data_IF_715413280388
#
_entry.id   IF_715413280388
#
_cell.length_a   1.000
_cell.length_b   1.000
_cell.length_c   1.000
_cell.angle_alpha   90.00
_cell.angle_beta   90.00
_cell.angle_gamma   90.00
#
_symmetry.space_group_name_H-M   'P 1'
#
loop_
_entity.id
_entity.type
_entity.pdbx_description
1 polymer ?
#
# COMPACT_ATOMS: atom_id res chain seq x y z
N UNK A 1 19.64 5.94 -9.77
CA UNK A 1 18.78 5.23 -8.80
C UNK A 1 19.77 5.72 -7.22
N UNK A 2 19.24 6.05 -5.88
CA UNK A 2 20.23 6.36 -5.19
C UNK A 2 18.69 5.37 -4.02
N UNK A 3 20.05 4.58 -3.13
CA UNK A 3 18.80 4.00 -1.55
C UNK A 3 19.41 5.14 -0.95
N UNK A 4 18.53 5.97 -0.05
CA UNK A 4 18.88 6.87 1.19
C UNK A 4 17.80 6.05 1.98
N UNK A 5 19.25 6.09 3.19
CA UNK A 5 18.99 5.42 4.63
C UNK A 5 19.20 6.46 5.54
N UNK A 6 18.24 6.99 6.47
CA UNK A 6 18.52 7.30 7.08
C UNK A 6 19.33 7.07 8.69
N UNK A 7 20.00 7.88 9.68
CA UNK A 7 20.90 7.54 10.45
C UNK A 7 20.19 7.25 11.41
N UNK A 8 18.78 7.40 12.09
CA UNK A 8 18.05 6.50 13.18
C UNK A 8 17.74 5.17 12.48
N UNK A 9 17.70 4.99 11.07
CA UNK A 9 17.04 3.31 10.93
C UNK A 9 18.75 2.72 11.35
N UNK A 10 19.76 3.38 10.92
CA UNK A 10 21.43 2.39 11.01
C UNK A 10 21.40 2.33 12.60
N UNK A 11 21.03 3.38 13.64
CA UNK A 11 21.12 2.95 14.58
C UNK A 11 20.23 2.07 15.53
N UNK A 12 18.87 1.90 15.12
CA UNK A 12 18.29 1.34 16.01
C UNK A 12 18.06 -0.16 15.45
N UNK A 13 18.28 -0.73 14.14
CA UNK A 13 18.11 -2.45 13.36
C UNK A 13 19.73 -2.80 13.52
N UNK A 14 19.82 -3.80 14.01
CA UNK A 14 20.89 -4.99 13.67
C UNK A 14 21.33 -5.25 12.08
N UNK A 15 22.46 -5.82 11.81
CA UNK A 15 23.04 -5.88 10.58
C UNK A 15 21.98 -6.86 10.03
N UNK A 16 21.03 -7.83 10.28
CA UNK A 16 20.49 -8.73 9.57
C UNK A 16 19.07 -7.88 9.44
N UNK A 17 18.26 -7.19 10.38
CA UNK A 17 17.18 -6.25 9.74
C UNK A 17 17.69 -5.50 8.88
N UNK A 18 18.40 -4.73 9.04
CA UNK A 18 18.91 -3.71 7.91
C UNK A 18 19.09 -4.54 7.03
N UNK A 19 19.74 -5.66 6.48
CA UNK A 19 20.24 -6.40 5.67
C UNK A 19 18.63 -6.65 4.86
N UNK A 20 17.74 -7.25 5.73
CA UNK A 20 16.76 -7.12 5.15
C UNK A 20 15.39 -5.81 4.43
N UNK A 21 15.82 -5.11 5.53
CA UNK A 21 15.50 -3.81 4.65
C UNK A 21 15.66 -3.43 3.52
N UNK A 22 17.04 -2.87 3.39
CA UNK A 22 18.16 -2.87 2.14
C UNK A 22 17.51 -3.79 1.02
N UNK A 23 17.34 -5.14 0.83
CA UNK A 23 16.71 -5.97 -0.05
C UNK A 23 15.55 -5.83 -0.25
N UNK A 24 14.76 -5.10 0.47
CA UNK A 24 13.12 -4.71 0.16
C UNK A 24 13.06 -3.76 -0.76
N UNK A 25 14.02 -2.41 -0.05
CA UNK A 25 13.85 -1.65 -1.25
C UNK A 25 14.46 -1.95 -2.71
N UNK A 26 15.94 -2.62 -2.61
CA UNK A 26 15.62 -2.83 -3.98
C UNK A 26 15.16 -3.85 -4.54
N UNK A 27 14.32 -4.74 -4.35
CA UNK A 27 13.49 -5.43 -4.50
C UNK A 27 12.03 -4.05 -5.32
N UNK A 28 11.73 -3.16 -4.65
CA UNK A 28 10.89 -2.02 -5.55
C UNK A 28 11.29 -1.65 -6.88
N UNK A 29 13.28 -1.40 -6.18
CA UNK A 29 13.87 -0.77 -7.93
C UNK A 29 13.56 -1.19 -8.79
N UNK A 30 14.18 -3.14 -8.42
CA UNK A 30 14.03 -3.87 -9.35
C UNK A 30 12.80 -3.90 -10.13
N UNK A 31 12.00 -4.31 -9.56
CA UNK A 31 10.41 -4.58 -9.75
C UNK A 31 9.55 -3.46 -10.36
N UNK A 32 10.54 -1.78 -10.63
CA UNK A 32 10.00 -0.80 -11.10
C UNK A 32 8.71 -0.62 -10.70
N UNK A 33 7.91 -0.49 -9.55
CA UNK A 33 7.38 -0.29 -8.80
C UNK A 33 6.63 1.30 -8.56
N UNK A 34 7.44 2.08 -8.93
CA UNK A 34 7.00 3.40 -9.17
C UNK A 34 6.45 3.62 -10.27
N UNK A 35 6.82 2.85 -11.16
CA UNK A 35 5.57 3.12 -12.89
C UNK A 35 4.70 2.10 -12.96
N UNK A 36 4.67 0.94 -12.00
CA UNK A 36 3.31 0.42 -11.78
C UNK A 36 2.24 0.76 -10.92
N UNK A 37 2.42 1.55 -10.10
CA UNK A 37 2.22 2.89 -9.10
C UNK A 37 0.89 4.26 -10.10
N UNK A 38 2.40 4.52 -10.90
CA UNK A 38 2.28 5.90 -11.50
C UNK A 38 1.26 5.22 -12.74
N UNK A 39 1.44 4.08 -13.49
CA UNK A 39 0.54 3.67 -14.56
C UNK A 39 -0.97 3.13 -14.01
N UNK A 40 -0.87 2.48 -12.77
CA UNK A 40 -2.67 2.63 -12.05
C UNK A 40 -3.40 4.13 -11.69
N UNK A 41 -2.74 4.84 -11.61
CA UNK A 41 -2.92 6.16 -10.76
C UNK A 41 -3.30 6.95 -12.40
N UNK A 42 -2.57 6.88 -13.88
CA UNK A 42 -2.91 7.73 -14.97
C UNK A 42 -4.36 6.81 -14.99
N UNK A 43 -4.45 5.47 -14.76
CA UNK A 43 -5.43 4.80 -15.49
C UNK A 43 -6.86 5.10 -14.87
N UNK A 44 -6.92 5.71 -13.64
CA UNK A 44 -7.56 5.75 -12.50
C UNK A 44 -8.49 7.07 -11.96
N UNK A 45 -7.31 8.02 -11.91
CA UNK A 45 -7.42 9.69 -11.59
C UNK A 45 -8.57 10.07 -12.57
N UNK A 46 -8.02 9.64 -13.83
CA UNK A 46 -9.37 10.46 -14.70
C UNK A 46 -10.70 9.76 -15.11
N UNK A 47 -10.44 8.82 -14.80
CA UNK A 47 -12.02 7.92 -14.72
C UNK A 47 -12.98 8.24 -13.56
N UNK A 48 -12.04 8.69 -12.35
CA UNK A 48 -12.56 8.87 -10.71
C UNK A 48 -13.27 10.27 -11.52
N UNK A 49 -12.45 11.37 -12.22
CA UNK A 49 -12.65 12.12 -12.35
C UNK A 49 -13.78 12.03 -13.06
N UNK A 50 -14.07 12.01 -14.39
CA UNK A 50 -15.13 11.44 -15.13
C UNK A 50 -16.32 11.11 -14.49
N UNK A 51 -16.08 10.30 -13.60
CA UNK A 51 -17.15 9.76 -12.81
C UNK A 51 -18.24 10.19 -11.53
N UNK A 52 -17.13 11.27 -11.23
CA UNK A 52 -17.70 12.25 -10.48
C UNK A 52 -18.60 13.49 -11.33
N UNK A 53 -17.85 13.90 -12.04
CA UNK A 53 -18.62 14.60 -13.11
C UNK A 53 -20.14 14.33 -13.69
N UNK A 54 -19.83 13.47 -14.05
CA UNK A 54 -21.27 12.24 -14.68
C UNK A 54 -22.41 12.55 -13.51
N UNK A 55 -21.78 11.80 -12.41
CA UNK A 55 -23.07 11.52 -11.59
C UNK A 55 -23.09 12.82 -11.15
N UNK A 56 -22.74 13.77 -10.67
CA UNK A 56 -22.85 15.28 -10.19
C UNK A 56 -23.89 15.99 -11.01
N UNK A 57 -23.64 15.85 -12.28
CA UNK A 57 -24.69 16.71 -13.63
C UNK A 57 -25.88 15.85 -13.68
N UNK A 58 -25.67 14.61 -13.30
CA UNK A 58 -27.07 13.53 -13.80
C UNK A 58 -27.82 13.67 -12.48
N UNK A 59 -27.25 14.05 -11.02
CA UNK A 59 -27.88 13.81 -9.68
C UNK A 59 -28.22 15.48 -10.13
N UNK A 60 -27.96 17.04 -10.59
CA UNK A 60 -28.25 17.67 -10.52
C UNK A 60 -29.98 18.13 -11.45
N UNK A 61 -29.29 17.36 -12.19
CA UNK A 61 -30.17 18.00 -13.68
C UNK A 61 -31.89 16.46 -13.54
N UNK A 62 -31.38 15.66 -12.65
CA UNK A 62 -32.73 14.94 -11.93
C UNK A 62 -33.26 15.31 -10.94
N UNK A 63 -32.80 16.38 -10.21
CA UNK A 63 -33.34 17.53 -9.16
C UNK A 63 -33.87 18.48 -9.62
N UNK A 64 -33.42 18.99 -10.66
CA UNK A 64 -33.73 20.52 -11.78
C UNK A 64 -32.93 21.25 -10.52
N UNK A 65 -32.16 21.37 -10.16
CA UNK A 65 -30.41 22.36 -9.79
C UNK A 65 -29.46 22.95 -10.60
N UNK A 66 -29.38 23.51 -10.51
CA UNK A 66 -28.78 25.07 -10.91
C UNK A 66 -27.20 24.49 -11.10
N UNK A 67 -26.62 23.62 -12.07
CA UNK A 67 -25.05 23.22 -12.14
C UNK A 67 -24.33 24.60 -11.74
N UNK A 68 -24.59 25.42 -11.49
CA UNK A 68 -23.66 26.51 -10.75
C UNK A 68 -24.11 26.89 -8.97
N UNK A 69 -24.93 26.44 -9.01
CA UNK A 69 -25.44 26.92 -7.66
C UNK A 69 -24.99 25.85 -6.37
N UNK A 70 -25.22 26.37 -5.32
CA UNK A 70 -24.39 26.48 -4.46
C UNK A 70 -24.89 24.33 -3.59
N UNK A 71 -25.78 24.27 -3.91
CA UNK A 71 -26.45 22.43 -4.31
C UNK A 71 -25.84 21.64 -4.61
N UNK A 72 -25.14 21.96 -5.87
CA UNK A 72 -24.59 21.08 -6.39
C UNK A 72 -23.12 20.43 -5.65
N UNK A 73 -22.28 21.30 -4.29
CA UNK A 73 -21.62 21.41 -3.63
C UNK A 73 -21.25 20.05 -2.34
N UNK A 74 -22.73 19.55 -2.21
CA UNK A 74 -22.82 18.27 -1.23
C UNK A 74 -22.76 16.90 -2.41
N UNK A 75 -23.54 16.84 -3.49
CA UNK A 75 -23.50 16.02 -4.43
C UNK A 75 -22.07 15.56 -5.16
N UNK A 76 -21.08 16.97 -5.34
CA UNK A 76 -19.63 16.87 -5.79
C UNK A 76 -18.86 16.25 -4.62
N UNK A 77 -19.00 16.22 -3.31
CA UNK A 77 -18.95 16.03 -2.07
C UNK A 77 -19.03 14.23 -2.17
N UNK A 78 -19.91 13.92 -2.18
CA UNK A 78 -20.36 12.69 -1.52
C UNK A 78 -19.80 11.53 -3.35
N UNK A 79 -19.87 12.01 -4.41
CA UNK A 79 -19.19 11.02 -5.17
C UNK A 79 -17.66 11.27 -5.41
N UNK A 80 -17.62 12.56 -5.31
CA UNK A 80 -15.71 11.97 -4.52
C UNK A 80 -15.35 11.36 -3.84
N UNK A 81 -15.94 11.48 -2.24
CA UNK A 81 -15.79 10.33 -1.47
C UNK A 81 -15.65 9.02 -2.17
N UNK A 82 -17.10 8.60 -2.83
CA UNK A 82 -17.21 7.58 -3.34
C UNK A 82 -16.21 7.37 -4.40
N UNK A 83 -15.77 8.19 -5.38
CA UNK A 83 -14.49 8.14 -6.24
C UNK A 83 -13.59 7.59 -5.40
N UNK A 84 -12.67 8.10 -4.79
CA UNK A 84 -11.39 7.83 -3.50
C UNK A 84 -11.80 6.26 -2.68
N UNK A 85 -12.99 5.64 -2.24
CA UNK A 85 -13.15 4.49 -1.95
C UNK A 85 -12.98 3.52 -3.58
N UNK A 86 -13.53 3.33 -4.17
CA UNK A 86 -13.80 2.97 -5.09
C UNK A 86 -12.15 2.71 -5.76
N UNK A 87 -11.60 3.99 -5.99
CA UNK A 87 -10.14 3.31 -6.75
C UNK A 87 -8.89 3.38 -5.45
N UNK A 88 -9.54 3.70 -4.38
CA UNK A 88 -8.48 3.17 -2.99
C UNK A 88 -8.51 1.60 -2.58
N UNK A 89 -9.57 0.80 -2.92
CA UNK A 89 -9.75 -0.23 -2.57
C UNK A 89 -8.80 -1.32 -3.57
N UNK A 90 -8.82 -0.92 -4.71
CA UNK A 90 -7.81 -2.07 -6.00
C UNK A 90 -6.48 -1.03 -5.81
N UNK A 91 -6.69 -0.06 -5.20
CA UNK A 91 -5.17 0.95 -5.16
C UNK A 91 -4.11 -0.45 -4.07
N UNK A 92 -4.96 -0.23 -2.99
CA UNK A 92 -4.39 -0.84 -1.58
C UNK A 92 -4.16 -2.21 -1.82
N UNK A 93 -5.18 -2.82 -2.86
CA UNK A 93 -4.79 -4.25 -3.04
C UNK A 93 -3.34 -4.55 -4.02
N UNK A 94 -2.89 -3.49 -5.07
CA UNK A 94 -2.16 -2.94 -5.60
C UNK A 94 -0.95 -3.30 -4.61
N UNK A 95 -1.05 -2.28 -4.14
CA UNK A 95 -0.08 -2.00 -2.86
C UNK A 95 0.55 -3.05 -2.25
N UNK A 96 -0.55 -3.65 -1.67
CA UNK A 96 0.15 -4.94 -1.00
C UNK A 96 0.14 -5.93 -1.57
N UNK A 97 0.21 -6.09 -2.63
CA UNK A 97 0.46 -7.09 -3.94
C UNK A 97 2.51 -6.76 -4.08
N UNK A 98 2.71 -5.50 -4.21
CA UNK A 98 4.15 -4.96 -4.57
C UNK A 98 4.29 -5.03 -3.21
N UNK A 99 3.93 -4.94 -1.60
CA UNK A 99 4.92 -5.27 -0.77
C UNK A 99 5.46 -6.29 -0.45
N UNK A 100 4.12 -7.50 -1.05
CA UNK A 100 4.95 -8.87 -0.82
C UNK A 100 5.67 -9.64 -1.55
N UNK A 101 5.62 -8.87 -3.13
CA UNK A 101 6.94 -9.15 -3.76
C UNK A 101 8.25 -8.92 -3.11
N UNK A 102 8.05 -7.50 -2.68
CA UNK A 102 9.02 -6.61 -1.97
C UNK A 102 9.52 -7.49 -0.95
N UNK A 103 8.65 -8.25 -0.05
CA UNK A 103 9.44 -9.19 1.01
C UNK A 103 10.11 -10.12 0.44
N UNK A 104 9.13 -11.24 -0.66
CA UNK A 104 9.65 -12.24 -1.36
C UNK A 104 11.02 -11.94 -1.79
N UNK A 105 11.51 -10.90 -2.27
CA UNK A 105 12.55 -10.58 -3.11
C UNK A 105 13.43 -10.17 -1.97
N UNK A 106 13.32 -9.65 -1.06
CA UNK A 106 14.10 -9.96 0.45
C UNK A 106 14.52 -10.99 0.82
N UNK A 107 13.36 -11.75 1.32
CA UNK A 107 14.14 -13.26 1.76
C UNK A 107 14.68 -13.87 0.73
N UNK A 108 14.57 -13.99 -0.52
CA UNK A 108 15.44 -14.89 -1.67
C UNK A 108 16.69 -14.00 -1.68
N UNK A 109 17.25 -13.28 -1.41
CA UNK A 109 18.24 -12.12 -1.20
C UNK A 109 19.12 -12.45 -0.61
N UNK A 110 18.26 -12.27 1.13
CA UNK A 110 19.03 -12.53 2.24
C UNK A 110 18.94 -13.94 2.60
N UNK A 111 18.23 -14.36 2.70
CA UNK A 111 18.13 -15.83 3.01
C UNK A 111 18.04 -16.21 4.34
N UNK A 112 17.26 -15.45 4.96
CA UNK A 112 17.66 -14.87 6.29
C UNK A 112 15.61 -14.54 6.87
N UNK A 113 14.77 -15.36 6.70
CA UNK A 113 13.87 -15.02 7.67
C UNK A 113 13.51 -14.36 9.35
N UNK A 114 14.59 -14.84 9.99
CA UNK A 114 14.52 -14.51 11.22
C UNK A 114 15.34 -12.96 11.18
N UNK A 115 15.75 -12.33 10.17
CA UNK A 115 16.13 -10.58 9.97
C UNK A 115 14.83 -10.19 9.45
N UNK A 116 14.18 -10.86 8.72
CA UNK A 116 12.90 -10.29 8.06
C UNK A 116 11.87 -10.18 9.63
N UNK A 117 11.53 -11.32 10.14
CA UNK A 117 10.71 -10.92 11.19
C UNK A 117 11.11 -10.11 12.34
N UNK A 118 12.39 -9.95 12.76
CA UNK A 118 13.22 -9.41 13.54
C UNK A 118 12.83 -7.65 12.75
N UNK A 119 13.10 -7.48 11.92
CA UNK A 119 12.58 -6.31 11.02
C UNK A 119 11.18 -5.84 11.20
N UNK A 120 10.37 -6.67 10.75
CA UNK A 120 8.71 -6.13 10.88
C UNK A 120 8.72 -6.38 12.43
N UNK A 121 8.43 -6.57 13.27
CA UNK A 121 8.15 -6.35 15.36
C UNK A 121 8.99 -5.36 15.65
N UNK A 122 10.37 -4.92 14.86
CA UNK A 122 10.75 -3.30 15.23
C UNK A 122 9.96 -2.58 14.85
N UNK A 123 9.81 -2.70 13.50
CA UNK A 123 9.30 -1.54 12.68
C UNK A 123 7.64 -1.35 13.33
N UNK A 124 7.12 -2.35 13.69
CA UNK A 124 5.74 -2.41 14.22
C UNK A 124 5.65 -1.68 15.68
N UNK A 125 6.73 -2.32 16.70
CA UNK A 125 6.70 -1.15 17.88
C UNK A 125 7.14 -0.12 17.49
N UNK A 126 8.31 0.35 16.67
CA UNK A 126 8.24 1.97 16.68
C UNK A 126 7.19 2.51 16.52
N UNK A 127 6.68 2.22 15.08
CA UNK A 127 5.52 2.58 14.73
C UNK A 127 4.28 2.95 15.27
N UNK A 128 3.74 1.65 16.79
CA UNK A 128 3.03 1.98 17.43
C UNK A 128 1.68 1.11 16.94
N UNK A 129 2.12 0.48 15.45
CA UNK A 129 0.96 -0.23 15.00
C UNK A 129 0.12 -1.35 15.25
N UNK A 130 -0.98 -1.48 15.17
CA UNK A 130 -1.65 -2.85 15.10
C UNK A 130 -1.05 -3.97 14.55
N UNK A 131 -0.36 -5.00 14.95
CA UNK A 131 -0.31 -6.05 13.67
C UNK A 131 -0.73 -6.89 13.42
N UNK A 132 -1.94 -6.60 13.60
CA UNK A 132 -3.28 -7.63 12.72
C UNK A 132 -4.63 -6.95 13.38
N UNK A 133 -4.74 -5.60 12.25
CA UNK A 133 -6.00 -5.11 11.53
C UNK A 133 -6.93 -6.12 11.38
N UNK A 134 -7.97 -5.74 11.85
CA UNK A 134 -9.72 -6.35 11.22
C UNK A 134 -9.70 -6.79 9.95
N UNK A 135 -9.31 -7.50 9.36
CA UNK A 135 -9.62 -7.82 8.08
C UNK A 135 -10.62 -6.62 7.16
N UNK A 136 -11.26 -6.73 7.21
CA UNK A 136 -12.24 -5.43 6.58
C UNK A 136 -11.57 -4.19 6.41
N UNK A 137 -11.04 -3.72 7.73
CA UNK A 137 -10.37 -2.64 7.71
C UNK A 137 -8.98 -2.53 6.63
N UNK A 138 -8.50 -3.96 6.55
CA UNK A 138 -7.43 -4.16 5.70
C UNK A 138 -7.43 -3.86 4.44
N UNK A 139 -8.76 -4.61 4.05
CA UNK A 139 -9.69 -4.57 2.80
C UNK A 139 -9.44 -3.19 2.55
N UNK A 140 -10.19 -1.85 3.16
CA UNK A 140 -10.42 -1.30 2.55
C UNK A 140 -9.08 -0.46 2.72
N UNK A 141 -8.45 0.12 3.65
CA UNK A 141 -7.75 1.06 4.15
C UNK A 141 -5.88 0.34 3.91
N UNK A 142 -6.35 -0.87 4.19
CA UNK A 142 -4.51 -1.34 4.34
C UNK A 142 -4.30 -1.28 3.06
N UNK A 143 -2.62 -0.17 2.78
CA UNK A 143 -1.57 -0.20 1.77
C UNK A 143 -0.48 -1.60 2.11
N UNK A 144 -0.28 -2.13 2.63
CA UNK A 144 0.31 -2.91 3.33
C UNK A 144 -0.61 -4.32 3.87
N UNK A 145 0.27 -5.55 3.36
CA UNK A 145 -0.01 -6.72 4.36
C UNK A 145 0.23 -6.45 5.68
N UNK A 146 -0.71 -7.27 6.51
CA UNK A 146 -0.52 -7.02 8.42
C UNK A 146 0.89 -7.45 8.88
N UNK A 147 1.49 -7.10 9.72
CA UNK A 147 2.72 -7.32 10.29
C UNK A 147 2.87 -8.79 10.57
N UNK A 148 1.36 -9.44 10.64
CA UNK A 148 1.60 -11.07 11.29
C UNK A 148 1.45 -11.75 9.75
N UNK A 149 1.21 -10.88 8.88
CA UNK A 149 1.33 -12.04 7.35
C UNK A 149 2.43 -11.53 7.18
N UNK A 150 2.89 -10.56 7.21
CA UNK A 150 4.40 -10.80 6.95
C UNK A 150 5.46 -11.39 7.81
N UNK A 151 5.23 -11.61 8.83
CA UNK A 151 5.87 -12.81 9.74
C UNK A 151 5.73 -14.20 9.44
N UNK A 152 4.49 -14.54 9.08
CA UNK A 152 3.65 -15.96 8.40
C UNK A 152 4.47 -16.26 7.13
N UNK A 153 4.80 -14.93 6.26
CA UNK A 153 5.22 -15.28 4.92
C UNK A 153 6.87 -15.71 5.05
N UNK A 154 7.70 -15.27 5.77
CA UNK A 154 8.67 -15.15 6.41
C UNK A 154 8.98 -16.32 7.20
N UNK A 155 8.34 -16.84 8.02
CA UNK A 155 8.45 -18.11 8.69
C UNK A 155 7.97 -19.47 7.34
N UNK A 156 6.66 -19.16 6.97
CA UNK A 156 6.70 -20.14 5.96
C UNK A 156 7.97 -20.12 4.31
N UNK A 157 8.81 -19.44 4.21
CA UNK A 157 10.07 -19.46 3.64
C UNK A 157 10.84 -20.52 3.95
N UNK A 158 10.84 -20.23 5.70
CA UNK A 158 12.17 -21.31 5.80
C UNK A 158 11.44 -22.40 6.44
N UNK A 159 10.18 -23.27 6.32
CA UNK A 159 9.90 -24.22 6.36
C UNK A 159 9.58 -24.56 4.85
N UNK A 160 10.10 -23.68 3.43
CA UNK A 160 9.94 -24.43 2.26
C UNK A 160 11.01 -25.54 2.25
N UNK A 161 10.03 -26.25 0.83
CA UNK A 161 10.98 -27.51 0.21
C UNK A 161 11.96 -27.01 -0.33
N UNK A 162 13.39 -27.26 0.22
CA UNK A 162 14.53 -27.11 -0.50
C UNK A 162 15.63 -26.53 0.88
N UNK A 163 15.72 -26.21 1.80
CA UNK A 163 16.79 -26.45 2.46
C UNK A 163 17.50 -27.78 3.39
#
# INVERSE_FOLDING_TARGET
KRVVIYDTVIKDLDSDELSSLIAHELGHVKSNDIYRGLGFALLVIPLGVLFVQLATVSLARWRGDDLDGPAVIPALALFAALAVLFIGVPGNALSRNIEAHADRFALDRTGDPGGMVGLQRKLTLTNLSDPDPPAAFRFIFGTHPSTMQRIGAAEAYDEGPGK
#
